data_IF_598913981598
#
_entry.id   IF_598913981598
#
_cell.length_a   1.000
_cell.length_b   1.000
_cell.length_c   1.000
_cell.angle_alpha   90.00
_cell.angle_beta   90.00
_cell.angle_gamma   90.00
#
_symmetry.space_group_name_H-M   'P 1'
#
loop_
_entity.id
_entity.type
_entity.pdbx_description
1 polymer ?
#
# COMPACT_ATOMS: atom_id res chain seq x y z
N UNK A 1 -7.03 -7.73 -27.45
CA UNK A 1 -6.57 -7.00 -26.44
C UNK A 1 -7.40 -6.60 -25.26
N UNK A 2 -7.67 -7.52 -24.37
CA UNK A 2 -8.50 -6.83 -23.04
C UNK A 2 -8.14 -5.54 -22.58
N UNK A 3 -9.01 -4.60 -22.93
CA UNK A 3 -8.70 -3.18 -22.65
C UNK A 3 -8.55 -3.50 -20.89
N UNK A 4 -7.25 -3.70 -20.54
CA UNK A 4 -6.97 -3.29 -19.12
C UNK A 4 -7.13 -2.05 -18.28
N UNK A 5 -8.32 -1.41 -18.09
CA UNK A 5 -8.76 -0.41 -17.63
C UNK A 5 -8.21 -0.65 -15.99
N UNK A 6 -7.14 -0.09 -15.81
CA UNK A 6 -6.90 0.21 -13.97
C UNK A 6 -6.77 1.70 -13.84
N UNK A 7 -7.93 1.73 -12.80
CA UNK A 7 -7.87 2.92 -11.94
C UNK A 7 -6.73 2.89 -10.42
N UNK A 8 -6.04 3.44 -10.09
CA UNK A 8 -4.92 3.47 -8.93
C UNK A 8 -5.39 4.98 -8.44
N UNK A 9 -5.99 4.47 -7.33
CA UNK A 9 -5.82 6.14 -6.59
C UNK A 9 -4.69 5.71 -5.16
N UNK A 10 -4.02 6.57 -4.88
CA UNK A 10 -3.04 6.60 -3.63
C UNK A 10 -3.98 7.17 -2.39
N UNK A 11 -4.22 6.31 -1.84
CA UNK A 11 -5.10 6.73 -0.29
C UNK A 11 -4.38 7.45 0.42
N UNK A 12 -2.76 6.65 0.70
CA UNK A 12 -2.03 7.58 1.60
C UNK A 12 -0.40 7.25 0.81
N UNK A 13 0.21 7.96 0.88
CA UNK A 13 1.80 8.06 0.87
C UNK A 13 3.13 8.38 1.86
N UNK A 14 2.56 8.73 2.98
CA UNK A 14 3.39 8.95 4.29
C UNK A 14 3.68 7.43 5.02
N UNK A 15 4.37 7.39 5.41
CA UNK A 15 5.59 7.08 6.68
C UNK A 15 4.38 6.45 7.41
N UNK A 16 4.86 5.74 7.91
CA UNK A 16 4.33 4.96 10.03
C UNK A 16 3.61 6.22 10.75
N UNK A 17 4.50 7.33 10.54
CA UNK A 17 3.81 8.51 10.96
C UNK A 17 2.85 9.85 10.67
N UNK A 18 3.11 9.75 9.50
CA UNK A 18 2.53 10.33 8.21
C UNK A 18 3.08 11.72 8.30
N UNK A 19 2.98 12.15 7.26
CA UNK A 19 3.17 13.76 7.29
C UNK A 19 2.21 15.36 7.15
N UNK A 20 2.22 16.14 8.24
CA UNK A 20 3.00 16.06 9.28
C UNK A 20 2.58 15.06 10.79
N UNK A 21 4.62 15.06 10.97
CA UNK A 21 4.01 14.12 12.81
C UNK A 21 3.58 14.74 13.45
N UNK A 22 3.11 14.66 14.54
CA UNK A 22 2.55 14.78 15.84
C UNK A 22 3.59 15.95 16.81
N UNK A 23 3.72 17.57 16.58
CA UNK A 23 4.26 18.23 17.22
C UNK A 23 5.34 18.93 16.46
N UNK A 24 5.58 18.16 14.84
CA UNK A 24 6.82 19.03 13.80
C UNK A 24 6.37 20.63 13.70
N UNK A 25 7.48 21.12 13.43
CA UNK A 25 8.09 22.50 12.97
C UNK A 25 8.82 22.42 12.21
N UNK A 26 8.85 21.38 11.24
CA UNK A 26 10.08 21.57 10.03
C UNK A 26 9.36 22.20 9.10
N UNK A 27 10.23 22.43 8.16
CA UNK A 27 9.17 23.30 6.97
C UNK A 27 8.36 22.54 6.27
N UNK A 28 8.96 21.18 5.96
CA UNK A 28 7.52 20.41 4.99
C UNK A 28 6.77 20.18 5.58
N UNK A 29 6.92 20.06 6.91
CA UNK A 29 5.24 19.35 7.87
C UNK A 29 4.90 20.84 7.96
N UNK A 30 5.29 22.04 7.44
CA UNK A 30 4.29 23.22 7.76
C UNK A 30 3.99 23.66 6.40
N UNK A 31 4.08 23.13 5.24
CA UNK A 31 4.31 23.69 4.20
C UNK A 31 2.58 23.37 4.01
N UNK A 32 2.11 24.60 2.98
CA UNK A 32 0.80 24.73 2.28
C UNK A 32 0.17 24.15 1.32
N UNK A 33 1.72 23.25 0.46
CA UNK A 33 1.43 22.45 -0.59
C UNK A 33 0.53 21.07 -0.04
N UNK A 34 -0.66 20.70 -0.35
CA UNK A 34 -1.62 19.25 0.02
C UNK A 34 -0.57 18.14 -0.75
N UNK A 35 0.54 18.40 -1.25
CA UNK A 35 1.24 17.16 -1.75
C UNK A 35 2.26 16.65 -0.87
N UNK A 36 2.63 18.17 0.25
CA UNK A 36 3.62 17.43 1.12
C UNK A 36 2.81 17.32 2.21
N UNK A 37 1.39 16.85 2.67
CA UNK A 37 0.05 16.31 3.42
C UNK A 37 0.16 14.73 3.25
N UNK A 38 0.63 13.67 4.25
CA UNK A 38 0.52 12.48 3.52
C UNK A 38 0.14 11.96 4.96
N UNK A 39 -0.94 10.86 4.64
CA UNK A 39 -1.27 10.28 5.32
C UNK A 39 -0.40 9.01 5.33
N UNK A 40 -0.70 7.37 5.97
CA UNK A 40 -0.37 6.37 6.06
C UNK A 40 -0.95 5.91 4.77
N UNK A 41 0.81 5.18 4.39
CA UNK A 41 0.95 4.60 2.89
C UNK A 41 -0.45 3.44 2.93
N UNK A 42 -1.57 3.65 1.57
CA UNK A 42 -2.53 2.92 0.95
C UNK A 42 -2.77 2.79 -0.55
N UNK A 43 -3.06 1.98 -0.98
CA UNK A 43 -3.58 1.93 -2.67
C UNK A 43 -4.79 1.66 -2.12
N UNK A 44 -5.27 2.08 -3.20
CA UNK A 44 -6.68 1.75 -3.89
C UNK A 44 -6.85 1.39 -5.33
N UNK A 45 -7.10 -0.23 -5.89
CA UNK A 45 -7.11 -0.09 -6.85
C UNK A 45 -8.90 -0.85 -7.48
N UNK A 46 -9.20 -0.30 -9.47
CA UNK A 46 -9.94 -1.08 -9.35
C UNK A 46 -9.57 -1.64 -11.01
N UNK A 47 -9.61 -2.82 -11.17
CA UNK A 47 -9.18 -3.75 -12.17
C UNK A 47 -10.01 -4.65 -12.47
N UNK A 48 -10.26 -4.99 -13.82
CA UNK A 48 -11.35 -6.17 -13.74
C UNK A 48 -12.31 -6.48 -13.41
N UNK A 49 -13.26 -5.01 -13.19
CA UNK A 49 -14.88 -4.71 -12.26
C UNK A 49 -14.45 -4.95 -10.66
N UNK A 50 -13.34 -5.40 -9.83
CA UNK A 50 -13.07 -5.57 -8.63
C UNK A 50 -12.18 -4.03 -7.95
N UNK A 51 -12.39 -3.73 -6.73
CA UNK A 51 -12.52 -2.87 -5.74
C UNK A 51 -11.09 -3.32 -4.94
N UNK A 52 -9.50 -2.77 -5.18
CA UNK A 52 -9.04 -3.98 -4.30
C UNK A 52 -8.29 -2.95 -3.35
N UNK A 53 -8.53 -3.05 -2.09
CA UNK A 53 -7.14 -2.49 -1.22
C UNK A 53 -6.12 -2.90 -0.91
N UNK A 54 -4.83 -2.55 -0.61
CA UNK A 54 -3.48 -2.67 -0.65
C UNK A 54 -3.21 -1.92 0.87
N UNK A 55 -3.09 -2.48 2.01
CA UNK A 55 -3.27 -2.15 3.45
C UNK A 55 -4.19 -1.11 4.07
N UNK A 56 -4.27 -1.12 5.14
CA UNK A 56 -5.85 -0.69 5.60
C UNK A 56 -5.26 -0.03 7.48
N UNK A 57 -4.54 1.27 6.75
CA UNK A 57 -3.68 1.97 8.04
C UNK A 57 -4.60 3.06 9.31
N UNK A 58 -4.65 3.37 10.20
CA UNK A 58 -5.65 4.10 10.77
C UNK A 58 -5.79 5.33 10.04
N UNK A 59 -6.09 5.11 8.60
CA UNK A 59 -6.48 6.58 8.49
C UNK A 59 -7.16 6.78 7.26
N UNK A 60 -7.51 5.20 7.24
CA UNK A 60 -8.29 4.78 6.48
C UNK A 60 -9.62 5.34 6.15
N UNK A 61 -10.07 5.70 7.15
CA UNK A 61 -11.47 6.40 7.20
C UNK A 61 -11.59 7.54 6.70
N UNK A 62 -10.68 8.16 6.89
CA UNK A 62 -10.25 9.62 6.37
C UNK A 62 -10.02 9.39 4.75
N UNK A 63 -9.34 8.43 4.18
CA UNK A 63 -8.76 8.33 2.65
C UNK A 63 -10.19 7.93 2.06
N UNK A 64 -10.77 6.94 2.82
CA UNK A 64 -12.14 6.36 1.89
C UNK A 64 -13.03 7.99 1.86
N UNK A 65 -13.10 8.77 2.77
CA UNK A 65 -14.07 9.51 3.05
C UNK A 65 -14.04 10.82 1.43
N UNK A 66 -12.18 10.99 1.60
CA UNK A 66 -11.56 12.04 0.75
C UNK A 66 -12.22 11.70 -0.37
N UNK A 67 -12.07 10.67 -0.85
CA UNK A 67 -11.83 9.89 -2.30
C UNK A 67 -13.55 9.50 -2.31
N UNK A 68 -14.35 9.70 -1.79
CA UNK A 68 -15.50 8.94 -2.05
C UNK A 68 -15.73 7.90 -2.39
N UNK A 69 -15.06 7.04 -1.87
CA UNK A 69 -15.36 5.46 -1.75
C UNK A 69 -15.94 4.95 -1.11
N UNK A 70 -17.12 3.89 -1.44
CA UNK A 70 -17.83 3.07 -0.54
C UNK A 70 -17.99 1.69 -0.50
N UNK A 71 -16.97 1.03 -1.30
CA UNK A 71 -16.55 -0.31 -1.28
C UNK A 71 -15.05 -1.07 -1.69
N UNK A 72 -15.18 -2.18 -1.35
CA UNK A 72 -14.00 -2.94 -1.54
C UNK A 72 -14.44 -4.28 -1.51
N UNK A 73 -13.89 -5.17 -2.42
CA UNK A 73 -14.38 -6.60 -2.66
C UNK A 73 -12.86 -7.23 -2.10
N UNK A 74 -11.97 -6.85 -1.54
CA UNK A 74 -11.09 -7.38 -0.81
C UNK A 74 -9.67 -6.73 -0.55
N UNK A 75 -9.10 -6.99 0.33
CA UNK A 75 -8.02 -6.37 1.45
C UNK A 75 -6.82 -7.47 1.12
N UNK A 76 -5.58 -6.96 0.21
CA UNK A 76 -4.18 -7.48 0.49
C UNK A 76 -3.64 -6.50 2.04
N UNK A 77 -2.82 -7.78 2.79
CA UNK A 77 -1.43 -7.04 3.98
C UNK A 77 -0.66 -7.33 3.34
N UNK A 78 0.37 -6.39 3.46
CA UNK A 78 1.21 -6.42 3.30
C UNK A 78 2.21 -6.98 4.46
N UNK A 79 1.93 -6.67 5.41
CA UNK A 79 2.97 -6.70 6.67
C UNK A 79 1.68 -6.53 8.36
N UNK A 80 2.26 -6.91 9.13
CA UNK A 80 1.75 -6.80 10.33
C UNK A 80 1.72 -5.37 11.47
N UNK A 81 2.44 -4.34 10.72
CA UNK A 81 2.68 -2.84 11.62
C UNK A 81 1.59 -2.26 11.48
N UNK A 82 1.46 -1.53 12.36
CA UNK A 82 0.20 -1.07 13.07
C UNK A 82 -0.59 0.12 11.82
N UNK A 83 0.36 0.39 11.06
CA UNK A 83 0.44 1.66 10.40
C UNK A 83 -0.23 1.04 9.06
N UNK A 84 -0.29 -0.58 8.98
CA UNK A 84 -0.77 -0.78 7.86
C UNK A 84 -2.30 -1.89 8.04
N UNK A 85 -2.77 -2.28 9.25
CA UNK A 85 -3.48 -3.02 9.69
C UNK A 85 -4.30 -2.17 10.50
N UNK A 86 -4.18 -1.47 11.39
CA UNK A 86 -4.99 -0.70 12.40
C UNK A 86 -6.43 0.13 11.76
N UNK A 87 -6.68 0.57 10.69
CA UNK A 87 -7.81 0.49 10.22
C UNK A 87 -8.83 -0.31 10.29
N UNK A 88 -8.68 -2.03 10.15
CA UNK A 88 -9.49 -2.74 10.02
C UNK A 88 -10.78 -2.56 10.29
N UNK A 89 -11.29 -2.24 11.92
CA UNK A 89 -12.09 -2.52 12.36
C UNK A 89 -13.16 -0.89 11.54
N UNK A 90 -12.86 -0.02 10.29
CA UNK A 90 -13.31 0.94 9.82
C UNK A 90 -14.04 0.24 8.81
N UNK A 91 -14.02 -0.76 8.54
CA UNK A 91 -14.64 -1.87 7.52
C UNK A 91 -15.96 -2.11 7.48
N UNK A 92 -16.82 -1.93 8.90
CA UNK A 92 -17.85 -2.71 8.96
C UNK A 92 -18.99 -1.63 8.69
N UNK A 93 -18.51 -0.31 7.98
CA UNK A 93 -19.74 0.32 7.33
C UNK A 93 -19.54 -0.26 5.57
N UNK A 94 -19.04 -1.20 5.73
CA UNK A 94 -18.84 -1.72 4.12
C UNK A 94 -19.63 -3.09 4.10
N UNK A 95 -19.07 -4.05 4.95
CA UNK A 95 -20.00 -4.70 5.78
C UNK A 95 -21.69 -4.99 5.48
N UNK A 96 -22.20 -3.80 6.42
CA UNK A 96 -23.38 -3.17 6.66
C UNK A 96 -23.91 -2.69 5.25
N UNK A 97 -23.03 -2.23 4.22
CA UNK A 97 -23.91 -1.03 3.47
C UNK A 97 -23.84 -2.30 2.11
N UNK A 98 -23.07 -3.11 2.08
CA UNK A 98 -22.71 -4.41 0.89
C UNK A 98 -23.43 -5.65 1.49
N UNK A 99 -23.69 -5.89 2.94
CA UNK A 99 -23.99 -7.29 3.17
C UNK A 99 -23.07 -8.72 2.93
N UNK A 100 -21.60 -8.38 3.07
CA UNK A 100 -21.02 -9.40 2.76
C UNK A 100 -19.61 -9.38 3.81
N UNK A 101 -18.90 -10.30 4.54
CA UNK A 101 -17.68 -10.74 4.94
C UNK A 101 -16.15 -9.75 4.60
N UNK A 102 -15.73 -9.11 4.86
CA UNK A 102 -14.22 -8.64 3.99
C UNK A 102 -13.59 -9.57 4.06
N UNK A 103 -13.13 -10.10 3.00
CA UNK A 103 -12.14 -11.34 2.36
C UNK A 103 -10.35 -10.50 2.83
N UNK A 104 -9.58 -10.90 3.55
CA UNK A 104 -8.44 -10.17 3.33
C UNK A 104 -7.17 -11.36 3.54
N UNK A 105 -6.20 -11.21 2.33
CA UNK A 105 -5.35 -12.58 1.88
C UNK A 105 -3.92 -11.67 2.46
N UNK A 106 -3.43 -12.40 3.18
CA UNK A 106 -2.10 -12.19 3.73
C UNK A 106 -1.44 -13.48 4.11
N UNK A 107 0.42 -13.13 4.96
CA UNK A 107 0.78 -14.09 5.33
C UNK A 107 0.20 -14.66 6.83
N UNK A 108 0.21 -15.90 7.07
CA UNK A 108 -0.15 -16.31 7.98
C UNK A 108 0.32 -15.78 9.63
N UNK A 109 1.44 -14.96 9.42
CA UNK A 109 1.98 -14.51 10.83
C UNK A 109 1.18 -13.10 11.02
N UNK A 110 0.43 -12.48 9.63
CA UNK A 110 0.05 -11.23 9.49
C UNK A 110 -1.76 -11.57 10.00
N UNK A 111 -1.66 -12.41 9.23
CA UNK A 111 -3.40 -12.86 9.71
C UNK A 111 -3.71 -13.30 11.30
N UNK A 112 -2.83 -13.75 11.83
CA UNK A 112 -2.69 -14.26 13.60
C UNK A 112 -2.57 -12.88 13.90
N UNK A 113 -1.58 -11.67 13.52
CA UNK A 113 -1.55 -10.21 14.05
C UNK A 113 -3.10 -9.90 13.80
N UNK A 114 -3.85 -9.91 13.22
CA UNK A 114 -5.36 -9.55 12.85
C UNK A 114 -5.96 -10.16 13.59
N UNK A 115 -5.87 -11.32 14.37
CA UNK A 115 -6.63 -11.63 15.25
C UNK A 115 -6.41 -11.14 16.64
N UNK A 116 -5.33 -11.50 17.15
CA UNK A 116 -4.59 -10.62 18.12
C UNK A 116 -5.08 -9.13 18.31
N UNK A 117 -5.55 -8.06 16.95
CA UNK A 117 -6.04 -7.02 17.65
C UNK A 117 -7.00 -6.41 17.10
N UNK A 118 -7.40 -7.71 16.83
CA UNK A 118 -9.59 -7.25 16.84
C UNK A 118 -10.24 -8.63 17.37
N UNK A 119 -9.67 -9.02 18.48
CA UNK A 119 -9.97 -10.52 19.20
C UNK A 119 -11.58 -10.75 19.54
N UNK A 120 -12.62 -9.16 19.11
CA UNK A 120 -14.04 -9.17 19.47
C UNK A 120 -14.62 -9.45 17.67
N UNK A 121 -13.95 -9.29 16.93
CA UNK A 121 -14.30 -9.68 15.66
C UNK A 121 -14.40 -11.27 15.60
N UNK A 122 -14.13 -12.21 16.06
CA UNK A 122 -13.88 -13.59 15.83
C UNK A 122 -14.40 -14.34 17.55
N UNK A 123 -14.63 -13.82 18.45
CA UNK A 123 -15.50 -14.17 19.69
C UNK A 123 -17.00 -14.32 19.18
N UNK A 124 -17.73 -15.17 19.34
CA UNK A 124 -19.06 -15.58 19.09
C UNK A 124 -19.85 -14.19 19.73
N UNK A 125 -20.75 -13.40 19.17
CA UNK A 125 -21.18 -12.77 19.67
C UNK A 125 -22.17 -12.00 19.32
N UNK A 126 -23.71 -11.86 20.39
CA UNK A 126 -24.92 -11.19 20.01
C UNK A 126 -25.06 -9.80 18.95
N UNK A 127 -23.95 -9.20 19.42
CA UNK A 127 -23.97 -7.82 18.97
C UNK A 127 -23.28 -7.96 17.32
N UNK A 128 -24.21 -7.13 16.30
CA UNK A 128 -24.35 -7.44 14.85
C UNK A 128 -23.25 -6.49 14.60
N UNK A 129 -23.11 -5.67 15.28
CA UNK A 129 -22.00 -4.61 14.72
C UNK A 129 -20.66 -4.63 14.74
N UNK A 130 -20.14 -5.63 14.80
CA UNK A 130 -18.66 -6.14 14.55
C UNK A 130 -18.28 -6.29 13.84
N UNK A 131 -16.74 -6.08 13.10
CA UNK A 131 -16.64 -6.13 11.41
C UNK A 131 -16.30 -7.83 11.69
N UNK A 132 -16.65 -7.61 10.14
CA UNK A 132 -17.05 -9.29 9.63
C UNK A 132 -16.18 -9.33 8.83
N UNK A 133 -14.91 -10.40 8.69
CA UNK A 133 -14.08 -10.64 8.23
C UNK A 133 -13.67 -12.12 7.52
N UNK A 134 -13.32 -12.52 5.96
CA UNK A 134 -13.26 -13.62 6.11
C UNK A 134 -11.76 -13.26 5.89
N UNK A 135 -10.87 -14.44 6.34
CA UNK A 135 -9.20 -14.26 5.96
C UNK A 135 -8.96 -15.32 5.68
N UNK A 136 -7.75 -15.15 4.40
CA UNK A 136 -7.38 -15.84 3.82
C UNK A 136 -5.67 -16.19 3.89
N UNK A 137 -5.09 -17.32 4.41
CA UNK A 137 -3.67 -16.99 4.79
C UNK A 137 -2.82 -17.51 2.76
N UNK A 138 -1.81 -16.26 3.06
CA UNK A 138 -0.87 -16.74 1.65
C UNK A 138 0.07 -17.55 1.97
N UNK A 139 0.17 -18.93 2.39
CA UNK A 139 0.35 -20.06 2.72
C UNK A 139 2.08 -20.50 1.85
N UNK A 140 1.31 -20.26 0.58
CA UNK A 140 2.59 -20.04 -0.68
C UNK A 140 3.14 -19.40 -1.41
N UNK A 141 3.87 -18.26 -0.99
CA UNK A 141 4.10 -16.97 -2.26
C UNK A 141 4.98 -17.33 -3.24
N UNK A 142 5.04 -18.63 -3.52
CA UNK A 142 5.71 -18.85 -5.50
C UNK A 142 4.34 -19.13 -6.20
N UNK A 143 3.26 -18.84 -5.75
CA UNK A 143 2.21 -18.88 -6.48
C UNK A 143 1.04 -17.85 -6.53
N UNK A 144 0.65 -17.50 -7.70
CA UNK A 144 -0.49 -16.79 -8.06
C UNK A 144 -1.52 -17.13 -7.10
N UNK A 145 -2.23 -16.28 -6.70
CA UNK A 145 -3.66 -16.15 -6.32
C UNK A 145 -4.87 -15.64 -6.70
N UNK A 146 -5.83 -16.38 -7.73
CA UNK A 146 -7.19 -15.60 -8.42
C UNK A 146 -8.10 -15.81 -7.68
N UNK A 147 -8.30 -14.27 -7.75
CA UNK A 147 -9.89 -14.00 -6.72
C UNK A 147 -10.48 -13.49 -8.03
N UNK A 148 -11.88 -14.47 -8.63
CA UNK A 148 -12.60 -14.07 -9.56
C UNK A 148 -11.94 -14.20 -11.14
N UNK A 149 -11.56 -12.83 -11.56
CA UNK A 149 -10.63 -12.39 -12.90
C UNK A 149 -9.89 -11.92 -12.37
N UNK A 150 -9.39 -11.74 -11.53
CA UNK A 150 -8.15 -11.14 -11.02
C UNK A 150 -6.99 -12.04 -10.50
N UNK A 151 -6.06 -12.05 -11.15
CA UNK A 151 -4.37 -12.43 -10.99
C UNK A 151 -3.88 -11.34 -9.71
N UNK A 152 -3.11 -12.29 -8.83
CA UNK A 152 -2.90 -11.45 -7.71
C UNK A 152 -1.59 -12.70 -7.84
N UNK A 153 0.08 -11.68 -7.74
CA UNK A 153 1.15 -12.31 -7.42
C UNK A 153 1.33 -11.84 -6.16
N UNK A 154 1.55 -12.63 -5.49
CA UNK A 154 2.42 -12.10 -4.07
C UNK A 154 3.74 -12.00 -4.31
N UNK A 155 4.65 -11.04 -3.57
CA UNK A 155 5.95 -10.49 -4.14
C UNK A 155 6.63 -10.54 -2.97
N UNK A 156 7.65 -11.55 -2.41
CA UNK A 156 8.21 -11.92 -1.39
C UNK A 156 9.59 -10.69 -1.32
N UNK A 157 9.60 -9.87 -0.25
CA UNK A 157 10.35 -8.34 -0.24
C UNK A 157 10.76 -8.34 1.35
N UNK A 158 11.84 -7.78 1.73
CA UNK A 158 12.67 -7.85 3.05
C UNK A 158 12.05 -6.51 3.59
N UNK A 159 11.85 -5.70 4.69
CA UNK A 159 11.63 -4.63 5.59
C UNK A 159 12.79 -4.77 6.16
N UNK A 160 13.79 -4.68 6.37
CA UNK A 160 14.82 -4.84 7.48
C UNK A 160 15.11 -6.21 7.22
N UNK A 161 14.96 -6.97 8.15
CA UNK A 161 15.07 -8.66 8.33
C UNK A 161 13.66 -8.95 8.29
N UNK A 162 12.63 -8.69 8.48
CA UNK A 162 11.29 -9.03 8.22
C UNK A 162 10.94 -9.34 6.79
N UNK A 163 10.63 -10.60 6.54
CA UNK A 163 10.21 -11.10 5.11
C UNK A 163 8.42 -10.66 5.39
N UNK A 164 8.46 -9.61 4.06
CA UNK A 164 7.01 -9.13 4.10
C UNK A 164 6.85 -9.28 3.07
N UNK A 165 5.34 -9.11 2.67
CA UNK A 165 4.63 -8.95 0.84
C UNK A 165 4.37 -7.52 0.42
N UNK A 166 5.28 -7.64 -1.15
CA UNK A 166 4.39 -6.65 -2.04
C UNK A 166 3.25 -7.73 -2.87
N UNK A 167 3.08 -6.71 -3.72
CA UNK A 167 1.83 -7.13 -4.63
C UNK A 167 2.24 -7.07 -6.26
N UNK A 168 1.91 -7.72 -6.87
CA UNK A 168 1.66 -7.53 -8.63
C UNK A 168 0.27 -7.98 -8.72
N UNK A 169 -0.46 -6.76 -9.57
CA UNK A 169 -1.81 -6.96 -10.21
C UNK A 169 -1.84 -6.87 -11.48
N UNK A 170 -1.72 -7.48 -12.14
CA UNK A 170 -1.29 -7.48 -13.72
C UNK A 170 -0.12 -6.92 -13.91
N UNK A 171 -0.33 -5.49 -14.93
CA UNK A 171 0.41 -4.46 -15.00
C UNK A 171 0.89 -3.48 -14.15
N UNK A 172 0.45 -3.34 -12.79
CA UNK A 172 0.89 -2.53 -11.80
C UNK A 172 1.91 -3.49 -10.64
N UNK A 173 2.47 -3.08 -9.99
CA UNK A 173 3.31 -3.46 -9.11
C UNK A 173 3.17 -2.42 -7.36
N UNK A 174 3.16 -2.61 -6.89
CA UNK A 174 2.97 -2.07 -5.23
C UNK A 174 4.10 -2.66 -3.82
N UNK A 175 5.44 -2.05 -3.58
CA UNK A 175 6.30 -2.35 -2.81
C UNK A 175 6.43 -1.33 -1.91
N UNK A 176 5.40 -1.38 -0.56
CA UNK A 176 5.63 -0.27 0.01
C UNK A 176 6.96 -1.22 1.21
N UNK A 177 7.34 -0.59 2.24
CA UNK A 177 8.70 -0.79 3.33
C UNK A 177 9.45 -1.06 3.01
N UNK A 178 9.62 -1.49 1.87
CA UNK A 178 10.89 -2.23 1.14
C UNK A 178 12.10 -1.59 1.67
N UNK A 179 13.39 -2.93 1.66
CA UNK A 179 14.62 -2.89 2.35
C UNK A 179 15.16 -3.36 1.19
N UNK A 180 14.41 -4.72 0.62
CA UNK A 180 15.98 -5.44 -0.18
C UNK A 180 14.37 -6.29 -0.79
N UNK A 181 14.35 -6.58 -2.42
CA UNK A 181 14.12 -7.24 -2.82
C UNK A 181 14.85 -8.43 -3.90
N UNK A 182 14.74 -9.62 -3.36
CA UNK A 182 15.60 -10.69 -4.14
C UNK A 182 15.39 -10.98 -5.38
N UNK A 183 16.26 -11.40 -6.44
CA UNK A 183 16.43 -11.43 -7.59
C UNK A 183 14.97 -12.54 -8.68
N UNK A 184 15.05 -13.68 -7.41
CA UNK A 184 13.50 -14.51 -7.72
C UNK A 184 12.24 -13.64 -7.85
N UNK A 185 12.24 -12.27 -7.18
CA UNK A 185 10.89 -11.25 -6.95
C UNK A 185 11.15 -10.44 -8.50
N UNK A 186 12.54 -9.68 -8.65
CA UNK A 186 12.85 -9.06 -9.38
C UNK A 186 12.24 -9.86 -10.92
N UNK A 187 12.23 -10.88 -10.82
CA UNK A 187 12.37 -11.59 -12.12
C UNK A 187 10.23 -11.57 -12.43
N UNK A 188 9.77 -11.55 -11.42
CA UNK A 188 8.42 -11.42 -11.30
C UNK A 188 7.40 -10.20 -11.40
N UNK A 189 8.92 -9.00 -11.54
CA UNK A 189 8.24 -7.50 -11.60
C UNK A 189 9.01 -7.36 -13.33
N UNK A 190 9.06 -7.85 -13.99
CA UNK A 190 9.09 -7.28 -15.78
C UNK A 190 8.11 -7.07 -16.14
N UNK A 191 8.81 -6.55 -17.50
CA UNK A 191 7.16 -5.89 -18.28
C UNK A 191 5.73 -5.17 -17.22
N UNK A 192 6.14 -4.45 -16.26
CA UNK A 192 5.39 -3.65 -15.68
C UNK A 192 4.99 -2.23 -16.54
N UNK A 193 3.80 -2.02 -16.53
CA UNK A 193 3.50 -0.34 -16.48
C UNK A 193 3.76 0.45 -15.50
N UNK A 194 3.65 0.32 -14.22
CA UNK A 194 3.47 1.38 -13.03
C UNK A 194 4.11 0.43 -11.79
N UNK A 195 5.24 0.27 -11.61
CA UNK A 195 5.78 0.09 -9.54
C UNK A 195 5.73 1.29 -9.13
N UNK A 196 5.16 0.84 -7.77
CA UNK A 196 4.94 1.83 -6.89
C UNK A 196 6.08 1.12 -5.71
N UNK A 197 7.08 1.69 -5.44
CA UNK A 197 8.56 1.78 -4.64
C UNK A 197 8.32 2.43 -3.17
N UNK A 198 8.87 2.13 -1.79
CA UNK A 198 8.76 2.46 -0.89
C UNK A 198 10.60 3.40 -0.96
N UNK A 199 10.12 4.87 -0.25
CA UNK A 199 11.44 5.51 -0.56
C UNK A 199 11.13 6.29 0.30
N UNK A 200 11.96 5.84 1.89
CA UNK A 200 11.62 6.57 2.92
C UNK A 200 11.92 8.32 3.20
N UNK A 201 13.02 8.76 2.55
CA UNK A 201 13.97 9.59 2.19
C UNK A 201 14.78 9.67 1.67
N UNK A 202 15.59 10.98 1.87
CA UNK A 202 16.90 11.54 0.99
C UNK A 202 17.66 10.69 1.86
N UNK A 203 17.74 10.90 2.90
CA UNK A 203 19.08 10.48 3.73
C UNK A 203 18.92 10.88 5.31
N UNK A 204 19.71 10.08 6.52
CA UNK A 204 20.63 9.49 6.29
C UNK A 204 20.22 7.81 5.66
N UNK A 205 20.92 7.17 5.36
CA UNK A 205 20.55 5.91 5.10
C UNK A 205 19.57 5.24 6.26
N UNK A 206 18.48 4.08 6.27
CA UNK A 206 17.97 3.73 6.89
C UNK A 206 18.05 1.83 6.92
N UNK A 207 17.92 1.54 8.45
CA UNK A 207 18.38 -0.22 8.19
C UNK A 207 16.66 -0.56 7.46
N UNK A 208 15.88 -0.64 7.71
CA UNK A 208 14.69 -1.12 7.09
C UNK A 208 14.09 -0.60 6.18
N UNK A 209 14.18 0.50 4.82
CA UNK A 209 13.62 1.39 4.31
C UNK A 209 15.08 1.72 3.47
N UNK A 210 14.67 1.81 1.85
CA UNK A 210 15.00 2.04 0.83
C UNK A 210 15.14 3.71 1.30
N UNK A 211 16.07 4.35 0.91
CA UNK A 211 16.39 6.21 1.04
C UNK A 211 16.03 6.11 -0.85
N UNK A 212 15.77 7.85 -1.12
CA UNK A 212 15.81 8.10 -2.42
C UNK A 212 16.84 7.61 -3.55
N UNK A 213 17.91 7.64 -3.21
CA UNK A 213 19.16 7.04 -4.13
C UNK A 213 18.87 5.56 -4.38
N UNK A 214 18.12 4.92 -3.31
CA UNK A 214 18.45 3.35 -3.60
C UNK A 214 17.10 3.01 -4.02
N UNK A 215 16.08 3.77 -3.86
CA UNK A 215 14.63 3.24 -4.76
C UNK A 215 15.02 3.77 -6.22
N UNK A 216 15.64 4.84 -6.53
CA UNK A 216 16.18 4.86 -8.14
C UNK A 216 16.74 4.06 -8.61
N UNK A 217 17.68 3.75 -8.15
CA UNK A 217 18.50 2.49 -8.49
C UNK A 217 17.40 1.08 -8.66
N UNK A 218 17.00 0.67 -7.62
CA UNK A 218 15.96 -0.47 -8.03
C UNK A 218 14.59 -0.42 -8.79
N UNK A 219 14.51 1.48 -9.06
CA UNK A 219 13.38 1.54 -10.46
C UNK A 219 14.01 1.02 -11.55
N UNK A 220 15.34 1.69 -12.10
CA UNK A 220 15.97 1.59 -12.57
C UNK A 220 16.15 0.05 -13.47
N UNK A 221 16.64 -0.54 -12.56
CA UNK A 221 16.83 -1.92 -12.61
C UNK A 221 15.45 -2.99 -13.14
N UNK A 222 14.32 -2.54 -12.42
CA UNK A 222 13.13 -2.86 -12.72
C UNK A 222 12.65 -2.21 -14.08
N UNK A 223 13.07 -1.33 -14.56
CA UNK A 223 12.40 -0.85 -16.19
C UNK A 223 10.86 -0.69 -16.39
N UNK A 224 10.42 -0.40 -15.31
CA UNK A 224 8.90 -0.13 -15.54
C UNK A 224 8.62 1.39 -16.37
N UNK A 225 7.48 1.09 -16.68
CA UNK A 225 7.63 2.66 -18.03
C UNK A 225 7.35 3.39 -17.41
N UNK A 226 6.25 3.32 -15.52
CA UNK A 226 6.19 4.72 -14.94
C UNK A 226 6.69 4.12 -13.28
N UNK A 227 7.50 4.59 -12.60
CA UNK A 227 7.81 4.59 -11.14
C UNK A 227 7.27 5.49 -10.20
N UNK A 228 6.68 5.42 -9.14
CA UNK A 228 5.77 6.08 -8.28
C UNK A 228 6.44 5.70 -6.86
N UNK A 229 6.90 6.61 -5.87
CA UNK A 229 8.04 6.57 -4.37
C UNK A 229 6.29 6.89 -4.01
N UNK A 230 6.34 6.37 -2.91
CA UNK A 230 5.64 6.13 -1.82
C UNK A 230 6.27 5.91 -0.22
N UNK A 231 5.97 5.77 0.91
CA UNK A 231 6.07 5.86 2.32
C UNK A 231 6.99 6.93 2.48
N UNK A 232 6.87 7.83 2.06
CA UNK A 232 7.69 8.92 2.44
C UNK A 232 7.30 9.87 3.57
N UNK A 233 8.75 10.12 4.19
CA UNK A 233 8.63 10.94 5.78
C UNK A 233 9.12 12.85 5.36
N UNK A 234 8.92 13.55 6.37
CA UNK A 234 9.44 14.70 5.88
C UNK A 234 10.57 14.90 5.61
N UNK A 235 11.74 13.63 6.06
CA UNK A 235 12.85 14.61 5.66
C UNK A 235 13.28 14.46 3.97
N UNK A 236 12.26 13.54 3.38
CA UNK A 236 12.62 13.94 1.61
C UNK A 236 12.40 15.11 1.13
N UNK A 237 11.93 15.82 1.63
CA UNK A 237 11.82 17.15 1.21
C UNK A 237 10.61 17.76 0.83
N UNK A 238 10.43 18.97 0.09
CA UNK A 238 9.21 19.72 -0.56
C UNK A 238 8.82 19.01 -1.41
N UNK A 239 7.96 18.25 -2.11
CA UNK A 239 7.23 17.15 -3.12
C UNK A 239 8.03 18.28 -4.66
N UNK A 240 7.92 19.70 -4.60
CA UNK A 240 7.72 20.33 -5.65
C UNK A 240 9.39 20.21 -6.28
N UNK A 241 10.21 20.21 -5.38
CA UNK A 241 11.69 20.62 -5.01
C UNK A 241 12.21 18.85 -5.78
N UNK A 242 12.00 17.99 -4.57
CA UNK A 242 12.51 16.54 -5.26
C UNK A 242 11.50 15.78 -6.68
N UNK A 243 10.50 16.38 -7.12
CA UNK A 243 9.88 16.03 -8.18
C UNK A 243 11.14 16.67 -9.59
N UNK A 244 11.32 17.92 -9.02
CA UNK A 244 12.08 18.50 -10.65
C UNK A 244 13.45 17.63 -10.43
N UNK A 245 13.64 17.07 -9.45
CA UNK A 245 15.50 16.21 -9.44
C UNK A 245 15.35 14.77 -10.21
N UNK A 246 13.63 14.00 -10.26
CA UNK A 246 13.54 12.81 -10.42
C UNK A 246 13.83 12.95 -11.82
N UNK A 247 14.15 11.25 -12.78
CA UNK A 247 14.13 11.14 -14.19
C UNK A 247 12.27 11.32 -14.64
N UNK A 248 12.03 11.87 -15.78
CA UNK A 248 10.79 11.63 -16.24
C UNK A 248 10.23 11.02 -16.16
N UNK A 249 10.26 9.33 -16.04
CA UNK A 249 9.83 7.87 -15.60
C UNK A 249 9.75 7.96 -14.09
N UNK A 250 9.43 8.87 -13.02
CA UNK A 250 9.77 8.60 -12.13
C UNK A 250 9.25 9.80 -11.13
N UNK A 251 8.31 9.33 -9.87
CA UNK A 251 7.30 10.46 -10.30
C UNK A 251 7.20 9.89 -7.52
N UNK A 252 7.06 11.20 -7.19
CA UNK A 252 6.68 11.17 -5.56
C UNK A 252 5.54 10.89 -6.25
N UNK A 253 4.59 9.87 -5.33
CA UNK A 253 3.25 10.00 -5.23
C UNK A 253 2.91 11.04 -3.97
N UNK A 254 1.31 11.03 -4.24
CA UNK A 254 0.73 12.49 -3.46
C UNK A 254 -0.97 11.67 -3.36
N UNK A 255 -1.01 11.86 -1.91
CA UNK A 255 -2.62 11.71 -1.10
C UNK A 255 -3.51 11.96 -2.19
N UNK A 256 -4.36 10.89 -2.78
CA UNK A 256 -5.17 11.60 -3.62
C UNK A 256 -4.64 11.45 -5.44
N UNK A 257 -3.30 11.14 -5.55
CA UNK A 257 -3.51 11.04 -6.84
C UNK A 257 -3.81 9.29 -7.06
N UNK A 258 -4.06 10.25 -8.65
CA UNK A 258 -4.90 9.15 -9.90
C UNK A 258 -3.95 8.33 -11.10
N UNK A 259 -4.27 7.60 -10.98
CA UNK A 259 -3.79 6.53 -12.23
C UNK A 259 -4.56 6.48 -12.96
N UNK A 260 -4.36 6.09 -13.93
CA UNK A 260 -5.22 5.48 -15.71
C UNK A 260 -4.41 4.67 -16.84
N UNK A 261 -4.63 3.53 -16.89
CA UNK A 261 -3.79 3.01 -18.38
C UNK A 261 -4.23 1.49 -18.40
#
# INVERSE_FOLDING_TARGET
MEDSNYKITFLGTGTSQGVPIIGAKDPVSLSSDPRDKRLRSSVYIEYKEKKILIDCGPDFRTQMLRENLDDIDFILLTHEHTDHIIGLDDVRPINYLHNKDMPIYALPRVINAVKDRFPYAFIPHEYPGLPKYELHNIENTEEEINIDKVKIIPLPIFHGKLPILGYRVGDFAYLTDVREVPETTKELLTGLKVVVIGALRKKPLHHSHLVLSQAIELAEELAAEQTYFTHISYEMGFYKEVQEELPPTMHLAYDGLKLKF
#
